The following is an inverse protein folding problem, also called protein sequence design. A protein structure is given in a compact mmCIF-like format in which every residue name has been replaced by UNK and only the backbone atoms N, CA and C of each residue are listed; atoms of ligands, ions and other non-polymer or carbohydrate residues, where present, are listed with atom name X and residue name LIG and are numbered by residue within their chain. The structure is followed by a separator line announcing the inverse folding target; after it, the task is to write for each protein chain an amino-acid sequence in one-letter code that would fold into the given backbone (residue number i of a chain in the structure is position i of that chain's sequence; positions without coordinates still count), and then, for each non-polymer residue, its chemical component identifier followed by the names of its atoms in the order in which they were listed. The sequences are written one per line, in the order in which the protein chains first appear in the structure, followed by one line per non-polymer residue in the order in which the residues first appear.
data_IF_238034051494
#
_entry.id   IF_238034051494
#
_cell.length_a   1.000
_cell.length_b   1.000
_cell.length_c   1.000
_cell.angle_alpha   90.00
_cell.angle_beta   90.00
_cell.angle_gamma   90.00
#
_symmetry.space_group_name_H-M   'P 1'
#
loop_
_entity.id
_entity.type
_entity.pdbx_description
1 polymer ?
#
# COMPACT_ATOMS: atom_id res chain seq x y z
N UNK A 1 -19.30 -10.18 20.80
CA UNK A 1 -18.21 -10.55 21.37
C UNK A 1 -17.16 -9.77 21.12
N UNK A 2 -16.61 -8.61 22.07
CA UNK A 2 -15.40 -7.70 22.06
C UNK A 2 -14.68 -8.18 21.94
N UNK A 3 -13.80 -7.75 21.22
CA UNK A 3 -12.22 -8.82 21.25
C UNK A 3 -11.63 -8.12 22.22
N UNK A 4 -11.42 -9.54 23.32
CA UNK A 4 -10.17 -8.93 24.19
C UNK A 4 -9.46 -9.18 23.55
N UNK A 5 -8.65 -7.57 23.74
CA UNK A 5 -7.18 -6.86 23.50
C UNK A 5 -5.87 -8.07 23.91
N UNK A 6 -5.50 -8.31 23.09
CA UNK A 6 -4.05 -8.84 23.90
C UNK A 6 -3.25 -8.10 24.80
N UNK A 7 -2.64 -8.35 26.11
CA UNK A 7 -2.29 -7.59 26.43
C UNK A 7 -0.91 -7.51 25.96
N UNK A 8 -0.54 -6.22 26.21
CA UNK A 8 0.79 -5.33 25.58
C UNK A 8 0.61 -5.19 24.51
N UNK A 9 1.03 -3.67 24.41
CA UNK A 9 1.54 -2.51 24.65
C UNK A 9 0.94 -1.07 24.84
N UNK A 10 0.84 -0.60 25.61
CA UNK A 10 -0.04 0.65 25.53
C UNK A 10 0.80 1.90 25.42
N UNK A 11 1.26 1.42 24.25
CA UNK A 11 1.94 2.43 23.04
C UNK A 11 1.34 2.40 21.70
N UNK A 12 1.80 3.27 20.88
CA UNK A 12 1.45 3.25 19.18
C UNK A 12 2.29 2.46 18.89
N UNK A 13 2.13 1.74 17.85
CA UNK A 13 2.91 1.02 17.23
C UNK A 13 3.71 1.65 15.55
N UNK A 14 5.11 1.44 15.87
CA UNK A 14 5.87 2.43 15.18
C UNK A 14 6.51 1.60 14.26
N UNK A 15 6.80 2.17 12.91
CA UNK A 15 7.80 1.11 11.98
C UNK A 15 7.66 1.95 10.87
N UNK A 16 8.26 1.19 9.76
CA UNK A 16 9.29 1.78 8.43
C UNK A 16 9.01 0.60 7.81
N UNK A 17 8.67 1.01 6.19
CA UNK A 17 9.36 0.10 4.98
C UNK A 17 10.78 -0.19 5.24
N UNK A 18 11.35 -1.76 4.59
CA UNK A 18 12.61 -2.08 4.24
C UNK A 18 12.36 -3.03 3.18
N UNK A 19 13.66 -2.49 2.24
CA UNK A 19 13.42 -3.15 1.21
C UNK A 19 15.07 -2.51 0.45
N UNK A 20 15.39 -3.55 -1.06
CA UNK A 20 16.85 -3.32 -1.48
C UNK A 20 17.77 -4.50 -0.92
N UNK A 21 17.60 -4.86 0.08
CA UNK A 21 18.96 -5.91 0.54
C UNK A 21 18.35 -7.27 1.14
N UNK A 22 18.76 -8.41 0.53
CA UNK A 22 18.37 -9.99 0.09
C UNK A 22 19.34 -10.09 1.38
N UNK A 23 20.51 -9.75 1.60
CA UNK A 23 22.02 -10.50 2.84
C UNK A 23 21.28 -10.36 4.12
N UNK A 24 21.30 -11.39 4.61
CA UNK A 24 20.53 -11.21 5.81
C UNK A 24 21.48 -10.44 6.83
N UNK A 25 23.11 -10.80 6.62
CA UNK A 25 23.58 -10.14 7.49
C UNK A 25 23.47 -8.26 7.45
N UNK A 26 23.35 -7.94 6.34
CA UNK A 26 22.72 -6.64 6.72
C UNK A 26 21.49 -6.18 7.18
N UNK A 27 20.56 -6.88 6.78
CA UNK A 27 19.28 -7.30 7.06
C UNK A 27 19.22 -7.38 8.48
N UNK A 28 19.75 -8.18 9.05
CA UNK A 28 19.96 -8.04 10.44
C UNK A 28 20.46 -7.05 11.34
N UNK A 29 21.75 -6.39 10.76
CA UNK A 29 21.99 -5.24 11.24
C UNK A 29 21.13 -4.07 11.41
N UNK A 30 20.03 -3.80 9.89
CA UNK A 30 19.53 -2.31 10.38
C UNK A 30 18.13 -3.39 10.86
N UNK A 31 17.90 -4.18 11.34
CA UNK A 31 16.87 -4.20 12.23
C UNK A 31 17.20 -4.22 13.67
N UNK A 32 18.37 -4.47 13.83
CA UNK A 32 19.27 -4.12 14.92
C UNK A 32 18.79 -2.68 15.48
N UNK A 33 19.68 -1.99 14.33
CA UNK A 33 19.27 -0.70 14.46
C UNK A 33 17.84 0.08 14.07
N UNK A 34 16.12 -0.95 14.03
CA UNK A 34 15.14 -0.08 13.83
C UNK A 34 14.68 -0.20 15.62
N UNK A 35 15.10 -1.74 16.05
CA UNK A 35 15.08 -1.88 17.37
C UNK A 35 15.74 -0.62 18.69
N UNK A 36 17.07 0.22 18.29
CA UNK A 36 17.40 0.38 19.23
C UNK A 36 17.36 1.93 18.72
N UNK A 37 16.46 2.05 18.00
CA UNK A 37 15.46 3.49 17.74
C UNK A 37 14.14 3.43 18.09
N UNK A 38 14.27 2.59 19.01
CA UNK A 38 12.38 2.12 19.38
C UNK A 38 11.31 1.73 18.59
N UNK A 39 11.36 1.32 17.20
CA UNK A 39 10.46 1.38 16.33
C UNK A 39 10.56 -0.73 17.14
N UNK A 40 8.76 -0.79 16.77
CA UNK A 40 8.33 -1.90 16.90
C UNK A 40 7.96 -2.83 16.06
N UNK A 41 7.79 -2.51 15.09
CA UNK A 41 7.20 -3.07 13.53
C UNK A 41 8.51 -2.74 12.38
N UNK A 42 7.84 -3.61 11.26
CA UNK A 42 8.66 -3.27 10.23
C UNK A 42 7.52 -4.33 8.97
N UNK A 43 7.81 -3.32 7.82
CA UNK A 43 7.31 -4.15 6.38
C UNK A 43 8.64 -4.13 5.48
N UNK A 44 8.37 -5.43 5.17
CA UNK A 44 9.14 -6.60 4.60
C UNK A 44 8.25 -6.07 2.69
N UNK A 45 9.29 -5.33 2.03
CA UNK A 45 8.30 -5.78 0.29
C UNK A 45 8.65 -7.27 0.00
N UNK A 46 7.68 -7.34 -0.40
CA UNK A 46 7.88 -9.01 -1.37
C UNK A 46 6.89 -9.40 -2.66
N UNK A 47 8.16 -8.45 -3.64
CA UNK A 47 8.17 -8.53 -5.02
C UNK A 47 7.75 -9.28 -5.99
N UNK A 48 7.24 -9.63 -7.33
CA UNK A 48 7.67 -11.03 -7.84
C UNK A 48 8.78 -11.66 -8.10
N UNK A 49 10.14 -10.65 -8.18
CA UNK A 49 11.18 -10.87 -7.90
C UNK A 49 11.69 -11.35 -6.78
N UNK A 50 11.11 -11.21 -5.52
CA UNK A 50 11.64 -12.06 -4.05
C UNK A 50 10.85 -13.60 -4.11
N UNK A 51 9.57 -13.46 -4.88
CA UNK A 51 8.77 -14.87 -4.66
C UNK A 51 9.56 -16.12 -5.64
N UNK A 52 9.87 -15.42 -7.07
CA UNK A 52 10.77 -16.47 -8.08
C UNK A 52 11.99 -16.78 -7.07
N UNK A 53 13.17 -15.84 -6.73
CA UNK A 53 14.20 -16.12 -6.16
C UNK A 53 14.74 -16.08 -5.00
N UNK A 54 13.68 -15.74 -4.19
CA UNK A 54 13.95 -15.61 -2.65
C UNK A 54 13.09 -15.95 -1.69
N UNK A 55 12.40 -16.58 -1.88
CA UNK A 55 11.36 -16.97 -1.10
C UNK A 55 11.81 -17.41 0.26
N UNK A 56 12.40 -18.02 0.12
CA UNK A 56 13.24 -19.37 1.35
C UNK A 56 14.15 -17.59 2.12
N UNK A 57 14.55 -16.93 1.58
CA UNK A 57 15.79 -16.26 1.96
C UNK A 57 14.56 -15.04 3.04
N UNK A 58 13.56 -14.56 2.30
CA UNK A 58 12.19 -13.51 2.58
C UNK A 58 11.93 -14.48 4.32
N UNK A 59 11.99 -15.49 3.90
CA UNK A 59 11.09 -16.34 5.45
C UNK A 59 11.90 -16.15 6.69
N UNK A 60 13.29 -16.31 6.35
CA UNK A 60 14.60 -15.80 7.15
C UNK A 60 14.42 -14.50 7.57
N UNK A 61 14.41 -13.70 6.89
CA UNK A 61 14.37 -12.26 6.97
C UNK A 61 13.18 -11.83 8.14
N UNK A 62 11.86 -12.56 7.82
CA UNK A 62 10.79 -12.62 8.55
C UNK A 62 11.03 -12.89 10.38
N UNK A 63 11.51 -14.23 10.09
CA UNK A 63 11.90 -14.81 11.11
C UNK A 63 13.14 -13.84 12.08
N UNK A 64 14.21 -13.05 11.64
CA UNK A 64 14.83 -12.32 11.52
C UNK A 64 14.06 -11.22 12.82
N UNK A 65 12.96 -10.54 12.20
CA UNK A 65 12.46 -9.81 12.42
C UNK A 65 11.41 -10.06 13.91
N UNK A 66 11.01 -11.26 13.43
CA UNK A 66 10.14 -11.43 14.76
C UNK A 66 11.26 -11.88 15.89
N UNK A 67 12.58 -12.59 15.60
CA UNK A 67 13.40 -12.79 16.59
C UNK A 67 13.64 -11.72 17.92
N UNK A 68 13.50 -10.08 16.99
CA UNK A 68 13.78 -8.90 17.37
C UNK A 68 12.32 -8.38 18.02
N UNK A 69 11.51 -9.10 18.65
CA UNK A 69 10.20 -8.33 18.80
C UNK A 69 9.19 -7.70 18.00
N UNK A 70 9.75 -7.56 16.48
CA UNK A 70 9.31 -6.84 15.22
C UNK A 70 8.06 -7.15 15.51
N UNK A 71 6.79 -6.55 15.38
CA UNK A 71 5.22 -6.94 14.25
C UNK A 71 5.84 -7.03 12.73
N UNK A 72 5.60 -7.35 11.84
CA UNK A 72 6.13 -7.75 10.79
C UNK A 72 4.89 -7.69 9.55
N UNK A 73 5.11 -6.82 8.77
CA UNK A 73 4.20 -6.77 7.75
C UNK A 73 4.92 -6.68 6.54
N UNK A 74 4.16 -7.62 5.21
CA UNK A 74 4.27 -7.63 4.04
C UNK A 74 3.72 -7.47 2.56
N UNK A 75 4.34 -6.84 2.02
CA UNK A 75 3.36 -5.96 0.58
C UNK A 75 3.36 -6.52 -0.70
N UNK A 76 3.07 -6.59 -1.31
CA UNK A 76 2.94 -6.71 -2.77
C UNK A 76 3.43 -5.87 -3.71
N UNK A 77 4.68 -5.21 -3.59
CA UNK A 77 4.92 -4.40 -4.09
C UNK A 77 5.47 -4.34 -5.26
N UNK A 78 4.86 -3.36 -6.09
CA UNK A 78 4.67 -3.48 -7.19
C UNK A 78 4.35 -4.62 -8.28
N UNK A 79 3.95 -4.97 -7.41
CA UNK A 79 3.04 -6.63 -8.35
C UNK A 79 1.81 -6.22 -9.29
N UNK A 80 2.24 -6.78 -10.48
CA UNK A 80 1.12 -6.29 -11.32
C UNK A 80 0.92 -5.04 -11.87
N UNK A 81 1.88 -3.86 -11.25
CA UNK A 81 1.92 -2.30 -11.24
C UNK A 81 0.84 -1.93 -11.37
N UNK A 82 -0.06 -2.43 -10.27
CA UNK A 82 -1.34 -2.18 -9.92
C UNK A 82 -1.25 -1.88 -7.83
N UNK A 83 -0.35 -2.23 -7.51
CA UNK A 83 0.30 -1.41 -5.81
C UNK A 83 1.55 -0.68 -5.54
N UNK A 84 1.64 0.08 -4.88
CA UNK A 84 2.15 0.70 -4.39
C UNK A 84 4.12 0.10 -4.84
N UNK A 85 5.07 1.06 -5.41
CA UNK A 85 6.04 0.53 -5.36
C UNK A 85 7.11 0.83 -6.75
N UNK A 86 8.28 0.61 -6.28
CA UNK A 86 9.30 0.33 -7.31
C UNK A 86 9.69 -0.37 -8.67
N UNK A 87 9.41 -1.81 -7.97
CA UNK A 87 9.90 -2.85 -8.24
C UNK A 87 9.04 -3.05 -9.64
N UNK A 88 9.60 -4.35 -10.61
CA UNK A 88 9.49 -4.12 -12.09
C UNK A 88 8.64 -5.30 -11.86
N UNK A 89 7.34 -5.65 -12.63
CA UNK A 89 6.34 -6.35 -12.32
C UNK A 89 6.99 -7.65 -13.85
N UNK A 90 7.32 -8.84 -14.16
CA UNK A 90 7.38 -9.62 -14.96
C UNK A 90 6.25 -10.18 -15.30
N UNK A 91 5.13 -10.85 -14.67
CA UNK A 91 3.73 -11.21 -14.89
C UNK A 91 3.53 -10.17 -16.40
N UNK A 92 3.29 -9.01 -15.86
CA UNK A 92 2.71 -8.17 -16.75
C UNK A 92 3.09 -8.28 -18.99
N UNK A 93 4.64 -8.31 -18.73
CA UNK A 93 5.59 -8.52 -19.46
C UNK A 93 5.54 -10.38 -20.03
N UNK A 94 4.78 -11.58 -19.02
CA UNK A 94 4.52 -12.93 -19.66
C UNK A 94 3.25 -13.07 -20.05
N UNK A 95 2.37 -12.32 -19.55
CA UNK A 95 0.70 -12.16 -19.72
C UNK A 95 0.13 -10.74 -20.12
N UNK A 96 0.70 -10.29 -21.42
CA UNK A 96 0.28 -9.05 -21.69
C UNK A 96 -1.39 -9.06 -22.17
N UNK A 97 -2.06 -10.45 -22.05
CA UNK A 97 -3.35 -10.52 -22.59
C UNK A 97 -4.26 -10.05 -21.15
N UNK A 98 -3.51 -10.44 -19.71
CA UNK A 98 -3.86 -10.19 -18.97
C UNK A 98 -3.93 -9.14 -18.27
N UNK A 99 -3.44 -7.74 -18.99
CA UNK A 99 -3.04 -6.42 -18.61
C UNK A 99 -4.48 -5.74 -19.08
N UNK A 100 -4.52 -4.42 -18.27
CA UNK A 100 -5.50 -3.48 -18.36
C UNK A 100 -5.93 -2.86 -19.86
N UNK A 101 -6.56 -2.27 -20.23
CA UNK A 101 -6.76 -1.87 -21.42
C UNK A 101 -7.57 -0.45 -21.37
N UNK A 102 -6.82 0.52 -21.55
CA UNK A 102 -8.01 1.88 -21.66
C UNK A 102 -9.30 1.95 -22.69
N UNK A 103 -9.80 3.32 -22.56
CA UNK A 103 -11.30 3.76 -23.37
C UNK A 103 -11.17 3.96 -24.41
N UNK A 104 -9.74 4.12 -25.06
CA UNK A 104 -9.17 4.41 -26.33
C UNK A 104 -9.21 2.74 -27.03
N UNK A 105 -8.65 1.57 -26.10
CA UNK A 105 -8.63 0.48 -26.65
C UNK A 105 -6.36 -0.32 -26.54
N UNK A 106 -6.54 0.78 -26.04
CA UNK A 106 -4.58 0.83 -26.18
C UNK A 106 -4.45 -0.11 -24.62
N UNK A 107 -3.49 -1.46 -24.79
CA UNK A 107 -3.26 -1.98 -23.95
C UNK A 107 -2.43 -1.39 -23.00
N UNK A 108 -2.07 -1.40 -21.56
CA UNK A 108 -1.33 -0.30 -20.86
C UNK A 108 -0.38 -1.73 -19.75
N UNK A 109 0.83 -1.20 -18.98
CA UNK A 109 1.38 -2.08 -18.68
C UNK A 109 0.80 -1.89 -16.97
N UNK A 110 0.03 -2.53 -16.96
CA UNK A 110 -0.92 -2.65 -15.77
C UNK A 110 -1.58 -3.96 -15.20
N UNK A 111 -1.67 -4.91 -14.54
CA UNK A 111 -2.72 -6.20 -14.45
C UNK A 111 -4.06 -5.86 -14.62
N UNK A 112 -5.01 -6.41 -14.77
CA UNK A 112 -6.40 -6.03 -14.35
C UNK A 112 -6.89 -6.99 -13.50
N UNK A 113 -7.94 -6.59 -12.55
CA UNK A 113 -7.80 -7.14 -11.49
C UNK A 113 -9.42 -8.51 -11.65
N UNK A 114 -10.04 -7.99 -13.09
CA UNK A 114 -10.67 -8.83 -13.35
C UNK A 114 -10.33 -10.31 -14.34
N UNK A 115 -8.77 -10.26 -14.12
CA UNK A 115 -8.39 -10.78 -15.27
C UNK A 115 -8.06 -12.28 -14.65
N UNK A 116 -8.36 -13.66 -15.00
CA UNK A 116 -8.48 -14.75 -14.11
C UNK A 116 -7.15 -15.23 -13.92
N UNK A 117 -6.33 -15.10 -14.87
CA UNK A 117 -4.53 -15.39 -14.81
C UNK A 117 -4.36 -14.68 -13.52
N UNK A 118 -4.31 -13.27 -13.53
CA UNK A 118 -3.94 -12.14 -12.41
C UNK A 118 -4.16 -12.87 -10.58
N UNK A 119 -5.62 -12.72 -10.67
CA UNK A 119 -6.10 -13.79 -9.98
C UNK A 119 -5.87 -14.81 -9.26
N UNK A 120 -5.34 -15.05 -10.52
CA UNK A 120 -4.83 -16.47 -9.69
C UNK A 120 -3.27 -16.66 -9.01
N UNK A 121 -2.60 -15.91 -9.85
CA UNK A 121 -1.06 -15.02 -9.74
C UNK A 121 -1.18 -14.78 -8.07
N UNK A 122 -2.43 -13.39 -8.05
CA UNK A 122 -2.17 -13.34 -6.74
C UNK A 122 -2.71 -13.89 -5.23
N UNK A 123 -3.70 -14.82 -5.56
CA UNK A 123 -3.60 -16.47 -4.75
C UNK A 123 -2.95 -17.09 -4.34
N UNK A 124 -1.98 -17.16 -4.83
CA UNK A 124 -0.62 -17.84 -4.92
C UNK A 124 0.48 -17.17 -4.10
N UNK A 125 0.40 -15.94 -4.58
CA UNK A 125 1.65 -15.15 -3.64
C UNK A 125 0.80 -14.65 -2.46
N UNK A 126 -0.27 -14.08 -2.07
CA UNK A 126 -1.19 -14.01 -1.07
C UNK A 126 -1.03 -15.12 0.17
N UNK A 127 -1.20 -16.46 -0.37
CA UNK A 127 -0.11 -17.51 0.27
C UNK A 127 1.23 -17.76 0.94
N UNK A 128 1.82 -17.75 -0.26
CA UNK A 128 3.56 -17.78 -0.58
C UNK A 128 3.85 -16.43 0.70
N UNK A 129 3.40 -15.12 0.67
CA UNK A 129 3.72 -14.17 1.80
C UNK A 129 3.09 -14.35 3.33
N UNK A 130 1.46 -14.72 3.03
CA UNK A 130 1.08 -15.70 4.78
C UNK A 130 2.19 -16.85 5.21
N UNK A 131 2.68 -17.85 4.06
CA UNK A 131 3.28 -18.76 4.59
C UNK A 131 4.89 -18.59 5.31
N UNK A 132 5.45 -16.92 4.41
CA UNK A 132 6.38 -16.36 5.31
C UNK A 132 6.74 -16.15 6.49
N UNK A 133 5.57 -16.22 7.02
CA UNK A 133 5.26 -15.86 8.68
C UNK A 133 5.01 -14.42 9.06
N UNK A 134 3.98 -13.60 8.03
CA UNK A 134 4.17 -12.36 8.20
C UNK A 134 2.98 -12.56 9.19
N UNK A 135 2.89 -11.45 9.77
CA UNK A 135 1.45 -10.86 11.07
C UNK A 135 0.65 -10.37 9.98
N UNK A 136 1.20 -8.99 9.17
CA UNK A 136 0.03 -8.38 8.37
C UNK A 136 0.49 -8.36 7.28
N UNK A 137 -0.56 -8.82 6.49
CA UNK A 137 -0.15 -8.41 4.79
C UNK A 137 -0.80 -7.00 4.55
N UNK A 138 -0.26 -6.24 3.89
CA UNK A 138 -0.09 -4.81 3.70
C UNK A 138 -0.60 -4.86 2.33
N UNK A 139 -1.90 -4.64 1.77
CA UNK A 139 -2.46 -4.21 0.51
C UNK A 139 -2.59 -2.80 0.00
N UNK A 140 -1.02 -2.64 -0.13
CA UNK A 140 0.06 -1.22 -0.45
C UNK A 140 -1.42 -0.51 -1.83
N UNK A 141 -2.02 0.38 -1.60
CA UNK A 141 -2.53 1.50 -2.59
C UNK A 141 -2.95 0.25 -3.97
N UNK A 142 -4.09 -0.43 -3.50
CA UNK A 142 -4.43 -0.89 -4.80
C UNK A 142 -5.46 0.05 -5.90
N UNK A 143 -4.79 0.20 -7.05
CA UNK A 143 -5.17 1.08 -8.02
C UNK A 143 -5.78 0.75 -9.19
N UNK A 144 -6.46 1.25 -10.15
CA UNK A 144 -6.22 1.34 -11.84
C UNK A 144 -5.35 1.81 -12.36
N UNK A 145 -5.74 1.45 -13.58
CA UNK A 145 -3.72 2.14 -14.09
C UNK A 145 -4.49 3.81 -14.27
N UNK A 146 -3.28 4.50 -13.46
CA UNK A 146 -3.29 5.86 -13.85
C UNK A 146 -2.04 6.40 -14.70
N UNK A 147 -2.84 7.08 -15.73
CA UNK A 147 -1.87 7.75 -16.63
C UNK A 147 -0.66 8.79 -16.56
N UNK A 148 -1.42 9.45 -15.10
CA UNK A 148 -0.15 10.73 -14.74
C UNK A 148 1.36 10.27 -13.98
N UNK A 149 0.86 9.07 -13.52
CA UNK A 149 1.96 8.31 -12.81
C UNK A 149 3.03 7.49 -13.90
N UNK A 150 2.92 7.99 -15.02
CA UNK A 150 3.54 7.22 -16.50
C UNK A 150 4.05 8.02 -17.11
N UNK A 151 4.83 8.06 -18.01
CA UNK A 151 5.16 8.68 -19.39
C UNK A 151 4.19 8.82 -20.54
N UNK A 152 3.35 8.03 -20.52
CA UNK A 152 2.44 8.08 -21.19
C UNK A 152 1.05 8.83 -20.93
N UNK A 153 1.35 10.05 -19.96
CA UNK A 153 0.02 11.04 -19.60
C UNK A 153 -0.64 11.85 -20.91
N UNK A 154 0.43 12.68 -21.58
CA UNK A 154 0.39 12.91 -22.78
C UNK A 154 -0.55 12.05 -23.80
N UNK A 155 -0.24 10.78 -24.24
CA UNK A 155 -0.84 9.57 -25.27
C UNK A 155 -2.33 9.84 -25.09
N UNK A 156 -2.87 9.93 -23.71
CA UNK A 156 -3.93 9.76 -23.82
C UNK A 156 -5.26 10.96 -23.51
N UNK A 157 -6.28 10.85 -23.78
CA UNK A 157 -7.26 12.40 -23.58
C UNK A 157 -7.65 12.41 -22.45
N UNK A 158 -7.69 13.23 -21.70
CA UNK A 158 -8.27 13.15 -20.23
C UNK A 158 -9.31 12.53 -19.61
N UNK A 159 -9.90 12.23 -20.16
CA UNK A 159 -11.43 11.68 -19.86
C UNK A 159 -11.00 9.91 -19.95
N UNK A 160 -9.90 9.59 -21.15
CA UNK A 160 -9.46 8.00 -20.86
C UNK A 160 -9.43 7.37 -19.53
N UNK A 161 -10.19 6.19 -19.52
CA UNK A 161 -9.72 5.44 -18.07
C UNK A 161 -10.05 4.12 -18.56
N UNK A 162 -9.24 3.35 -17.36
CA UNK A 162 -9.29 1.97 -17.41
C UNK A 162 -9.96 1.38 -16.33
N UNK A 163 -10.63 0.29 -16.98
CA UNK A 163 -10.44 -1.05 -17.59
C UNK A 163 -11.32 -1.39 -18.57
N UNK A 164 -11.08 -1.53 -19.84
CA UNK A 164 -11.96 -2.15 -20.90
C UNK A 164 -11.86 -3.12 -21.64
N UNK A 165 -10.65 -4.22 -20.88
CA UNK A 165 -10.41 -5.90 -21.23
C UNK A 165 -11.67 -6.44 -21.57
N UNK A 166 -11.46 -7.66 -22.66
CA UNK A 166 -12.20 -8.44 -22.58
C UNK A 166 -13.13 -9.07 -21.00
N UNK A 167 -12.43 -9.35 -20.12
CA UNK A 167 -12.40 -9.38 -18.59
C UNK A 167 -13.43 -8.21 -18.02
N UNK A 168 -12.75 -7.27 -18.48
CA UNK A 168 -13.91 -6.07 -17.48
C UNK A 168 -15.31 -6.51 -18.52
N UNK A 169 -15.01 -6.35 -19.65
CA UNK A 169 -16.22 -6.07 -20.40
C UNK A 169 -17.61 -7.21 -19.90
N UNK A 170 -16.76 -8.39 -19.63
CA UNK A 170 -17.75 -9.44 -19.33
C UNK A 170 -18.96 -9.19 -18.49
N UNK A 171 -17.77 -9.06 -17.05
CA UNK A 171 -18.26 -8.69 -15.99
C UNK A 171 -19.12 -7.70 -15.86
N UNK A 172 -18.78 -6.77 -16.07
CA UNK A 172 -19.78 -5.39 -16.41
C UNK A 172 -21.29 -5.34 -17.07
N UNK A 173 -21.31 -6.14 -18.22
CA UNK A 173 -22.68 -6.38 -18.90
C UNK A 173 -23.00 -8.25 -18.12
N UNK A 174 -22.41 -8.61 -17.04
CA UNK A 174 -23.15 -9.56 -16.47
C UNK A 174 -23.67 -9.16 -14.94
N UNK A 175 -22.97 -8.04 -14.51
CA UNK A 175 -23.54 -7.16 -13.50
C UNK A 175 -24.68 -6.05 -13.91
N UNK A 176 -24.59 -5.31 -14.74
CA UNK A 176 -25.55 -4.36 -15.37
C UNK A 176 -26.64 -4.58 -16.53
N UNK A 177 -26.12 -5.66 -17.40
CA UNK A 177 -27.70 -6.51 -18.50
C UNK A 177 -27.25 -5.28 -19.40
N UNK A 178 -26.06 -4.55 -19.68
CA UNK A 178 -25.62 -3.82 -20.80
C UNK A 178 -24.72 -3.75 -21.31
N UNK A 179 -23.93 -3.08 -23.09
CA UNK A 179 -22.66 -3.30 -23.05
C UNK A 179 -22.01 -1.91 -21.97
N UNK A 180 -20.69 -2.15 -21.82
CA UNK A 180 -19.87 -1.51 -21.18
C UNK A 180 -19.46 -0.08 -22.14
N UNK A 181 -20.01 0.82 -21.50
CA UNK A 181 -20.36 2.29 -22.28
C UNK A 181 -18.64 2.99 -22.27
N UNK A 182 -18.01 3.14 -23.56
CA UNK A 182 -16.83 3.82 -24.14
C UNK A 182 -16.51 5.17 -23.12
N UNK A 183 -17.55 6.14 -22.91
CA UNK A 183 -17.76 7.18 -22.17
C UNK A 183 -17.91 6.86 -20.60
N UNK A 184 -16.74 7.63 -19.98
CA UNK A 184 -17.01 7.40 -18.29
C UNK A 184 -18.26 7.59 -18.01
N UNK A 185 -18.86 6.91 -17.02
CA UNK A 185 -20.42 7.36 -16.50
C UNK A 185 -19.95 6.64 -15.09
N UNK A 186 -20.97 7.18 -14.07
CA UNK A 186 -21.22 6.74 -12.51
C UNK A 186 -21.27 5.59 -12.42
N UNK A 187 -21.96 4.76 -13.46
CA UNK A 187 -21.97 3.21 -13.65
C UNK A 187 -20.68 2.35 -13.63
N UNK A 188 -19.37 3.06 -13.98
CA UNK A 188 -18.20 2.71 -14.91
C UNK A 188 -17.94 2.43 -13.70
N UNK A 189 -17.43 3.87 -12.92
CA UNK A 189 -17.16 3.95 -11.58
C UNK A 189 -17.36 3.15 -10.37
N UNK A 190 -18.66 2.79 -10.12
CA UNK A 190 -18.60 1.39 -9.36
C UNK A 190 -18.50 0.64 -9.96
N UNK A 191 -18.52 -0.06 -11.03
CA UNK A 191 -17.99 -1.13 -11.56
C UNK A 191 -16.24 -1.83 -11.57
N UNK A 192 -15.94 -0.15 -11.21
CA UNK A 192 -14.01 -0.10 -10.54
C UNK A 192 -14.25 -0.31 -9.31
N UNK A 193 -15.10 0.16 -8.24
CA UNK A 193 -14.97 0.07 -7.41
C UNK A 193 -15.25 -1.26 -6.75
N UNK A 194 -16.22 -1.63 -7.11
CA UNK A 194 -17.04 -3.58 -6.92
C UNK A 194 -16.25 -4.18 -7.05
N UNK A 195 -15.04 -4.30 -8.48
CA UNK A 195 -14.19 -5.10 -9.21
C UNK A 195 -13.38 -5.01 -8.07
N UNK A 196 -12.67 -4.07 -7.63
CA UNK A 196 -11.41 -3.89 -6.77
C UNK A 196 -11.72 -4.24 -5.48
N UNK A 197 -12.85 -3.94 -4.48
CA UNK A 197 -13.59 -4.17 -3.54
C UNK A 197 -13.27 -6.15 -3.37
N UNK A 198 -14.07 -6.39 -4.64
CA UNK A 198 -14.20 -8.34 -5.40
C UNK A 198 -13.11 -8.62 -4.74
N UNK A 199 -11.66 -8.31 -5.67
CA UNK A 199 -10.75 -8.79 -5.71
C UNK A 199 -9.57 -8.62 -4.44
N UNK A 200 -10.21 -7.53 -3.86
CA UNK A 200 -9.36 -7.58 -2.10
C UNK A 200 -10.31 -8.22 -1.30
N UNK A 201 -11.57 -8.09 -1.22
CA UNK A 201 -11.78 -9.78 -0.50
C UNK A 201 -11.23 -10.93 -0.57
N UNK A 202 -10.94 -11.59 -1.48
CA UNK A 202 -10.45 -12.47 -2.27
C UNK A 202 -9.71 -12.33 -1.80
N UNK A 203 -8.04 -11.73 -2.02
CA UNK A 203 -7.20 -11.71 -1.37
C UNK A 203 -7.08 -11.53 0.17
N UNK A 204 -7.99 -11.08 0.95
CA UNK A 204 -8.17 -11.05 2.35
C UNK A 204 -8.18 -12.43 2.97
N UNK A 205 -9.38 -13.06 2.09
CA UNK A 205 -9.93 -14.09 2.63
C UNK A 205 -8.82 -15.22 2.85
N UNK A 206 -8.11 -15.57 1.69
CA UNK A 206 -6.72 -16.12 1.33
C UNK A 206 -6.07 -15.83 2.89
N UNK A 207 -5.61 -14.78 3.08
CA UNK A 207 -4.60 -14.25 4.25
C UNK A 207 -5.38 -14.82 5.42
N UNK A 208 -6.48 -14.19 5.59
CA UNK A 208 -7.13 -14.73 6.83
C UNK A 208 -7.52 -16.09 6.95
N UNK A 209 -7.38 -17.43 5.93
CA UNK A 209 -7.35 -18.29 6.18
C UNK A 209 -6.31 -19.19 6.30
N UNK A 210 -4.77 -18.40 6.36
CA UNK A 210 -3.81 -18.45 6.19
C UNK A 210 -2.98 -17.86 7.78
N UNK A 211 -4.04 -17.32 8.43
CA UNK A 211 -3.42 -16.72 9.84
C UNK A 211 -3.34 -15.23 10.02
N UNK A 212 -3.11 -15.14 8.76
CA UNK A 212 -2.41 -13.00 8.40
C UNK A 212 -3.77 -12.49 8.80
N UNK A 213 -3.14 -11.01 9.37
CA UNK A 213 -4.24 -9.89 9.41
C UNK A 213 -4.32 -9.27 7.59
N UNK A 214 -5.20 -8.66 7.98
CA UNK A 214 -5.46 -7.73 6.89
C UNK A 214 -5.26 -6.09 6.81
N UNK A 215 -4.36 -5.46 6.22
CA UNK A 215 -4.05 -3.66 5.95
C UNK A 215 -4.20 -3.49 4.62
N UNK A 216 -5.19 -2.64 4.67
CA UNK A 216 -5.15 -1.88 3.19
C UNK A 216 -5.07 -0.50 3.20
N UNK A 217 -3.67 -0.06 2.33
CA UNK A 217 -3.73 1.26 2.49
C UNK A 217 -4.20 2.06 1.09
N UNK A 218 -5.20 3.24 1.02
CA UNK A 218 -5.78 3.45 0.46
C UNK A 218 -5.06 4.83 0.20
N UNK A 219 -5.05 5.51 -1.15
CA UNK A 219 -4.19 6.47 -1.77
C UNK A 219 -5.19 7.77 -1.28
N UNK A 220 -4.68 8.75 -0.06
CA UNK A 220 -5.07 9.68 0.19
C UNK A 220 -6.35 10.34 -1.20
N UNK A 221 -6.87 9.99 -1.91
CA UNK A 221 -7.78 11.02 -2.75
C UNK A 221 -9.36 9.87 -2.61
N UNK A 222 -10.76 10.69 -2.91
CA UNK A 222 -11.44 10.28 -2.50
C UNK A 222 -12.15 10.04 -3.72
N UNK A 223 -11.50 9.58 -4.78
CA UNK A 223 -12.00 8.97 -6.01
C UNK A 223 -11.70 7.56 -6.88
N UNK A 224 -12.58 6.72 -7.92
CA UNK A 224 -12.33 6.00 -8.28
C UNK A 224 -11.49 5.77 -9.17
N UNK A 225 -10.53 6.38 -9.62
CA UNK A 225 -8.96 6.11 -10.29
C UNK A 225 -7.94 5.71 -9.32
N UNK A 226 -8.33 6.19 -8.40
CA UNK A 226 -7.34 5.69 -7.30
C UNK A 226 -7.97 5.10 -5.94
N UNK A 227 -9.09 4.43 -6.56
CA UNK A 227 -9.28 2.95 -5.59
C UNK A 227 -10.88 2.99 -5.33
N UNK A 228 -11.38 3.64 -3.53
CA UNK A 228 -12.46 3.45 -3.73
C UNK A 228 -13.01 5.00 -3.22
N UNK A 229 -13.75 5.37 -3.63
CA UNK A 229 -14.48 6.60 -2.80
C UNK A 229 -14.87 6.68 -1.74
N UNK A 230 -15.66 5.62 -0.87
CA UNK A 230 -16.26 5.80 -0.34
C UNK A 230 -15.44 4.69 1.35
N UNK A 231 -14.78 5.12 1.61
CA UNK A 231 -13.52 4.38 2.79
C UNK A 231 -14.10 3.54 3.72
N UNK A 232 -15.64 4.25 4.04
CA UNK A 232 -16.43 3.35 4.85
C UNK A 232 -16.90 1.72 4.39
N UNK A 233 -17.32 1.60 2.89
CA UNK A 233 -17.26 0.49 2.46
C UNK A 233 -16.10 -0.42 2.88
N UNK A 234 -15.20 -0.16 3.12
CA UNK A 234 -14.15 -0.92 3.04
C UNK A 234 -13.75 -1.06 4.82
N UNK A 235 -14.00 -0.22 5.82
CA UNK A 235 -14.00 0.45 6.96
C UNK A 235 -14.91 -0.93 7.51
N UNK A 236 -15.80 -1.05 7.03
CA UNK A 236 -17.08 -2.28 7.39
C UNK A 236 -16.76 -3.53 6.91
N UNK A 237 -15.76 -3.86 6.16
CA UNK A 237 -15.51 -5.30 5.91
C UNK A 237 -14.66 -5.84 6.63
N UNK A 238 -15.79 -7.64 6.97
CA UNK A 238 -15.14 -8.09 8.32
C UNK A 238 -14.22 -8.83 8.21
N UNK A 239 -13.01 -8.61 6.91
CA UNK A 239 -11.81 -8.98 7.14
C UNK A 239 -10.95 -8.27 6.98
N UNK A 240 -11.21 -6.85 7.10
CA UNK A 240 -10.08 -5.91 7.43
C UNK A 240 -9.86 -5.78 8.84
N UNK A 241 -8.41 -5.53 8.95
CA UNK A 241 -8.15 -5.60 10.37
C UNK A 241 -7.26 -4.28 10.90
N UNK A 242 -6.61 -3.56 9.61
CA UNK A 242 -6.23 -1.72 9.76
C UNK A 242 -6.85 -1.04 8.42
N UNK A 243 -7.44 -0.03 8.80
CA UNK A 243 -7.26 0.66 7.30
C UNK A 243 -6.00 1.89 7.50
N UNK A 244 -5.39 1.88 6.19
CA UNK A 244 -4.48 2.49 6.42
C UNK A 244 -4.71 3.52 4.94
N UNK A 245 -3.88 4.96 5.26
CA UNK A 245 -3.12 5.48 4.00
C UNK A 245 -2.17 6.39 4.16
N UNK A 246 -1.89 6.60 3.21
CA UNK A 246 -0.42 7.72 3.02
C UNK A 246 -0.51 8.69 2.50
N UNK A 247 -0.63 9.76 3.59
CA UNK A 247 -0.80 11.31 3.13
C UNK A 247 0.12 11.83 2.68
N UNK A 248 1.27 11.98 1.65
CA UNK A 248 2.19 12.16 1.24
C UNK A 248 1.90 13.64 0.46
N UNK A 249 2.32 14.71 1.70
CA UNK A 249 1.98 16.04 1.39
C UNK A 249 2.41 16.82 0.13
N UNK A 250 3.71 16.18 0.03
CA UNK A 250 4.78 16.66 -1.37
C UNK A 250 4.79 16.45 -2.73
N UNK A 251 4.07 15.37 -2.63
CA UNK A 251 3.24 14.47 -3.81
C UNK A 251 2.26 15.07 -4.64
N UNK A 252 1.25 15.29 -3.33
CA UNK A 252 -0.27 16.26 -3.24
C UNK A 252 -0.28 17.31 -3.82
N UNK A 253 0.53 18.26 -3.51
CA UNK A 253 0.54 19.61 -3.68
C UNK A 253 -0.40 20.79 -3.06
N UNK A 254 -0.30 21.50 -2.28
CA UNK A 254 -0.97 22.68 -2.49
C UNK A 254 -1.62 23.10 -0.91
N UNK A 255 -1.48 21.87 0.07
CA UNK A 255 -1.80 22.04 1.56
C UNK A 255 -0.65 22.04 2.53
N UNK A 256 -0.50 22.11 3.21
CA UNK A 256 0.44 21.74 4.52
C UNK A 256 0.10 20.43 5.15
N UNK A 257 1.86 20.24 5.26
CA UNK A 257 1.88 18.84 5.89
C UNK A 257 0.84 18.98 7.24
N UNK A 258 0.76 19.50 8.19
CA UNK A 258 -0.43 19.64 8.81
C UNK A 258 -1.64 19.41 8.56
N UNK A 259 -2.16 20.29 7.48
CA UNK A 259 -3.74 20.28 7.18
C UNK A 259 -4.18 19.16 6.27
N UNK A 260 -2.84 18.64 5.21
CA UNK A 260 -2.93 17.40 4.75
C UNK A 260 -2.74 15.91 4.77
N UNK A 261 -1.92 15.34 5.97
CA UNK A 261 -1.83 14.47 6.79
C UNK A 261 -3.09 14.74 7.73
N UNK A 262 -3.07 15.89 8.50
CA UNK A 262 -4.29 16.09 9.63
C UNK A 262 -6.11 15.67 8.91
N UNK A 263 -6.00 15.93 8.20
CA UNK A 263 -7.28 15.17 6.88
C UNK A 263 -7.34 13.86 7.18
N UNK A 264 -6.53 13.35 6.97
CA UNK A 264 -6.76 12.01 6.41
C UNK A 264 -6.46 10.96 7.76
N UNK A 265 -5.87 11.53 8.52
CA UNK A 265 -5.58 10.76 10.23
C UNK A 265 -6.71 10.78 11.21
N UNK A 266 -7.28 12.12 10.89
CA UNK A 266 -9.29 12.30 11.67
C UNK A 266 -9.84 10.93 11.11
N UNK A 267 -9.85 11.11 9.42
CA UNK A 267 -10.33 10.51 9.06
C UNK A 267 -10.51 8.85 8.84
N UNK A 268 -9.40 8.45 8.74
CA UNK A 268 -8.84 7.04 9.24
C UNK A 268 -8.97 6.52 10.75
N UNK A 269 -8.56 7.80 11.73
CA UNK A 269 -8.80 7.20 13.11
C UNK A 269 -10.56 7.37 13.49
N UNK A 270 -10.85 8.08 12.64
CA UNK A 270 -12.63 8.25 12.91
C UNK A 270 -13.40 6.89 12.53
N UNK A 271 -13.02 6.61 11.14
CA UNK A 271 -13.29 5.35 10.67
C UNK A 271 -13.26 4.20 11.30
N UNK A 272 -12.00 3.65 12.01
CA UNK A 272 -11.28 2.64 12.67
C UNK A 272 -12.09 2.52 13.71
N UNK A 273 -12.19 3.82 14.61
CA UNK A 273 -13.22 3.83 16.02
C UNK A 273 -14.84 3.30 15.95
N UNK A 274 -15.42 3.75 14.83
CA UNK A 274 -16.54 2.83 14.12
C UNK A 274 -16.94 2.02 14.06
N UNK A 275 -15.54 1.02 12.90
CA UNK A 275 -16.09 0.09 12.84
C UNK A 275 -15.13 -0.94 13.72
N UNK A 276 -14.25 -0.54 14.64
CA UNK A 276 -13.66 -1.56 15.52
C UNK A 276 -12.39 -2.45 15.04
N UNK A 277 -11.58 -1.27 14.27
CA UNK A 277 -10.15 -1.87 13.41
C UNK A 277 -9.20 -1.00 13.51
N UNK A 278 -8.18 -1.17 13.34
CA UNK A 278 -6.80 -0.55 13.83
C UNK A 278 -6.92 0.55 12.54
N UNK A 279 -6.33 1.88 13.12
CA UNK A 279 -5.77 3.11 12.09
C UNK A 279 -4.36 3.28 12.03
N UNK A 280 -3.67 3.23 10.73
CA UNK A 280 -2.43 3.61 10.10
C UNK A 280 -2.26 4.20 9.29
N UNK A 281 -1.15 5.39 10.02
CA UNK A 281 -0.83 6.71 9.03
C UNK A 281 0.42 6.22 8.19
N UNK A 282 0.65 6.47 7.01
CA UNK A 282 2.21 6.45 6.17
C UNK A 282 3.20 8.43 6.24
N UNK A 283 3.88 8.14 6.39
CA UNK A 283 4.59 9.34 6.47
C UNK A 283 5.69 9.32 5.27
N UNK A 284 5.65 10.33 4.94
CA UNK A 284 6.62 10.61 3.77
C UNK A 284 8.01 10.78 4.04
N UNK A 285 9.16 9.44 3.43
CA UNK A 285 10.33 9.00 3.23
C UNK A 285 10.90 9.49 2.44
N UNK A 286 10.35 10.16 0.91
CA UNK A 286 11.03 9.69 0.10
C UNK A 286 10.68 11.01 -1.03
N UNK A 287 11.76 11.53 -2.15
CA UNK A 287 11.65 12.57 -2.95
C UNK A 287 11.31 13.77 -1.84
N UNK A 288 11.98 14.39 -1.01
CA UNK A 288 11.65 15.58 -0.41
C UNK A 288 12.99 16.44 -0.53
N UNK A 289 12.50 17.06 -0.98
CA UNK A 289 13.51 18.10 -1.76
C UNK A 289 13.20 19.39 -0.66
N UNK A 290 14.49 20.58 -0.61
CA UNK A 290 14.55 21.75 0.31
C UNK A 290 15.04 22.01 1.53
N UNK A 291 15.96 21.03 1.89
CA UNK A 291 17.06 20.74 3.23
C UNK A 291 15.94 20.90 4.47
N UNK A 292 16.28 21.98 5.29
CA UNK A 292 15.54 21.93 6.72
C UNK A 292 13.90 22.11 6.64
N UNK A 293 13.51 22.73 5.62
CA UNK A 293 12.10 22.46 5.36
C UNK A 293 11.51 21.30 5.18
N UNK A 294 12.45 20.59 4.94
CA UNK A 294 11.81 18.80 4.33
C UNK A 294 11.64 18.20 5.68
N UNK A 295 12.88 18.44 6.46
CA UNK A 295 12.93 18.06 7.88
C UNK A 295 11.78 18.23 8.66
N UNK A 296 11.84 19.83 8.78
CA UNK A 296 10.52 20.46 9.44
C UNK A 296 8.99 19.96 9.09
N UNK A 297 9.18 19.79 7.83
CA UNK A 297 7.72 19.20 7.74
C UNK A 297 7.45 17.65 7.56
N UNK A 298 8.38 16.66 7.57
CA UNK A 298 8.53 15.66 8.69
C UNK A 298 8.25 15.41 10.18
N UNK A 299 8.70 16.37 10.51
CA UNK A 299 8.38 16.40 12.00
C UNK A 299 6.98 17.06 11.95
N UNK A 300 6.28 17.64 11.18
CA UNK A 300 5.09 18.23 11.26
C UNK A 300 4.18 17.12 11.37
N UNK A 301 4.66 16.68 10.30
CA UNK A 301 3.76 15.42 9.55
C UNK A 301 3.33 13.91 10.53
N UNK A 302 4.71 13.71 11.01
CA UNK A 302 4.45 12.86 11.77
C UNK A 302 3.74 13.11 13.59
N UNK A 303 4.15 14.25 14.03
CA UNK A 303 3.62 14.76 15.24
C UNK A 303 1.84 15.16 14.76
N UNK A 304 1.54 15.04 13.64
CA UNK A 304 -0.35 15.37 13.03
C UNK A 304 -0.42 14.01 13.74
N UNK A 305 -0.10 13.27 12.96
CA UNK A 305 -0.30 12.00 12.77
C UNK A 305 -0.57 11.19 14.41
N UNK A 306 0.54 11.13 15.23
CA UNK A 306 0.43 10.96 16.47
C UNK A 306 -0.76 11.48 17.38
N UNK A 307 -1.36 12.54 17.08
CA UNK A 307 -1.65 13.75 17.74
C UNK A 307 -3.41 13.66 17.60
N UNK A 308 -2.93 12.38 16.60
CA UNK A 308 -4.74 12.51 15.90
C UNK A 308 -5.50 10.85 16.48
N UNK A 309 -4.31 10.38 17.27
CA UNK A 309 -4.75 8.96 17.82
C UNK A 309 -4.91 8.17 17.47
N UNK A 310 -4.21 8.02 16.20
CA UNK A 310 -4.47 6.59 15.39
C UNK A 310 -3.30 5.53 16.01
N UNK A 311 -3.40 4.26 15.83
CA UNK A 311 -2.70 3.40 16.30
C UNK A 311 -1.68 3.08 16.04
N UNK A 312 -1.17 3.46 14.38
CA UNK A 312 0.06 2.87 13.93
C UNK A 312 0.58 4.07 13.44
N UNK A 313 1.71 4.37 13.27
CA UNK A 313 2.27 5.43 12.94
C UNK A 313 3.95 4.94 11.91
N UNK A 314 3.84 4.68 10.58
CA UNK A 314 4.79 4.40 9.72
C UNK A 314 5.43 5.35 8.85
N UNK A 315 7.13 4.92 8.38
CA UNK A 315 7.36 5.72 7.81
C UNK A 315 7.93 5.01 6.65
N UNK A 316 7.44 5.16 4.85
CA UNK A 316 8.19 4.89 3.86
C UNK A 316 9.19 5.74 2.99
N UNK A 317 10.04 4.41 3.54
CA UNK A 317 11.14 4.71 3.14
C UNK A 317 12.29 4.27 4.15
N UNK A 318 12.98 3.23 4.52
CA UNK A 318 14.07 3.22 5.36
C UNK A 318 15.14 4.00 5.00
N UNK A 319 15.90 4.77 6.21
CA UNK A 319 16.78 5.68 5.86
C UNK A 319 16.52 6.91 4.71
N UNK A 320 15.29 7.08 4.88
CA UNK A 320 14.37 8.10 3.50
C UNK A 320 14.89 7.68 2.31
N UNK A 321 14.52 6.74 1.65
CA UNK A 321 14.71 6.08 0.31
C UNK A 321 16.28 6.20 -0.13
N UNK A 322 17.31 6.05 1.01
CA UNK A 322 18.83 6.42 0.48
C UNK A 322 19.56 6.02 -0.50
N UNK A 323 18.81 4.12 -0.85
CA UNK A 323 19.60 3.28 -1.42
C UNK A 323 18.73 3.32 -2.70
N UNK A 324 17.45 3.85 -3.33
CA UNK A 324 16.80 4.17 -4.37
C UNK A 324 17.15 5.44 -5.03
N UNK A 325 17.60 5.63 -5.68
CA UNK A 325 18.62 7.23 -5.94
C UNK A 325 17.62 8.02 -6.37
N UNK A 326 16.41 7.84 -7.56
CA UNK A 326 15.48 7.97 -7.97
C UNK A 326 14.10 8.59 -7.16
N UNK A 327 14.70 8.02 -5.96
CA UNK A 327 12.90 8.46 -4.87
C UNK A 327 13.81 8.98 -3.73
N UNK A 328 14.89 8.89 -3.58
CA UNK A 328 15.87 9.63 -1.85
C UNK A 328 15.45 10.66 -1.91
N UNK A 329 15.56 11.35 -0.51
CA UNK A 329 15.29 12.62 0.11
C UNK A 329 16.67 13.37 -0.35
N UNK A 330 16.70 14.51 -0.51
CA UNK A 330 17.81 15.33 -1.00
C UNK A 330 18.79 15.52 0.41
N UNK A 331 18.45 15.14 1.68
CA UNK A 331 18.99 14.80 2.90
C UNK A 331 18.38 13.76 4.24
N UNK A 332 18.55 12.76 3.38
CA UNK A 332 18.21 11.23 3.90
C UNK A 332 18.49 11.12 5.39
N UNK A 333 19.54 11.62 5.61
CA UNK A 333 20.37 11.01 7.27
C UNK A 333 19.10 12.30 8.36
N UNK A 334 18.66 13.30 8.00
CA UNK A 334 17.97 14.37 8.42
C UNK A 334 16.39 14.06 8.27
N UNK A 335 15.96 13.62 7.52
CA UNK A 335 14.99 12.93 7.07
C UNK A 335 14.66 11.57 7.90
N UNK A 336 14.96 11.29 8.31
CA UNK A 336 14.88 9.71 8.98
C UNK A 336 15.63 10.02 10.23
N UNK A 337 16.61 10.71 10.81
CA UNK A 337 16.04 11.54 12.49
C UNK A 337 15.20 12.01 12.93
N UNK A 338 14.46 13.06 11.78
CA UNK A 338 13.30 13.98 12.15
C UNK A 338 12.09 13.09 12.48
N UNK A 339 11.90 12.06 11.43
CA UNK A 339 10.93 11.26 11.93
C UNK A 339 11.44 10.35 13.06
N UNK A 340 12.41 9.93 13.73
CA UNK A 340 12.51 9.38 14.95
C UNK A 340 12.13 10.28 16.00
N UNK A 341 12.65 11.36 15.80
CA UNK A 341 13.21 12.01 17.15
C UNK A 341 11.22 12.18 17.44
N UNK A 342 10.49 12.38 16.68
CA UNK A 342 8.89 12.54 17.22
C UNK A 342 8.52 11.60 17.28
N UNK A 343 9.07 10.29 17.17
CA UNK A 343 8.29 9.01 18.10
C UNK A 343 8.49 9.09 19.18
N UNK A 344 7.13 8.29 20.09
CA UNK A 344 7.73 8.12 21.62
C UNK A 344 8.39 7.25 22.27
#
# INVERSE_FOLDING_TARGET
MTKESAPGTSGIETGTSYFGVRDRRHVERDLDRFVESGLNAVLHTFSEADREYYQDTMARIVTASHDRDLTVYVNPWAVGRVFGGEALSEFIGRHPDQCQVMSTGDRVGAACFNAPRFRSFMREWTRDAADLGADVLFWDEPHWYIPAWHDTRDQFPENAWSCRCTHCRTAYREQFDEPMPVVPTERIERFREQSLLSFLTEMMEVANDRGARNAVCLLPSEDSDHGLRNWSDLAEHPLLDVLSTDPYWAVHGNETPAEFVGYFADMVASLARTHNIDSQIWIQGFRLEGGENATEAVRTATRTAIDSGVDSVFMWGYDACRSISSIACERPDAVWSAYLEELP
#
